data_IF_495574775499
#
_entry.id   IF_495574775499
#
_cell.length_a   1.000
_cell.length_b   1.000
_cell.length_c   1.000
_cell.angle_alpha   90.00
_cell.angle_beta   90.00
_cell.angle_gamma   90.00
#
_symmetry.space_group_name_H-M   'P 1'
#
loop_
_entity.id
_entity.type
_entity.pdbx_description
1 polymer ?
#
# COMPACT_ATOMS: atom_id res chain seq x y z
N UNK A 1 20.98 -31.92 8.29
CA UNK A 1 20.15 -31.49 7.72
C UNK A 1 21.06 -31.48 6.27
N UNK A 2 21.10 -32.61 5.33
CA UNK A 2 21.79 -31.89 3.94
C UNK A 2 21.00 -31.19 3.31
N UNK A 3 21.46 -29.78 2.96
CA UNK A 3 20.18 -29.67 2.01
C UNK A 3 20.29 -29.69 0.83
N UNK A 4 18.83 -30.38 0.61
CA UNK A 4 18.37 -31.00 -0.74
C UNK A 4 18.48 -29.76 -2.15
N UNK A 5 19.72 -28.99 -2.26
CA UNK A 5 19.77 -28.47 -3.54
C UNK A 5 19.37 -29.39 -4.60
N UNK A 6 18.25 -28.54 -4.49
CA UNK A 6 17.18 -28.76 -5.91
C UNK A 6 17.80 -27.65 -6.82
N UNK A 7 18.64 -28.33 -7.65
CA UNK A 7 19.75 -27.93 -8.68
C UNK A 7 19.03 -27.25 -9.89
N UNK A 8 19.19 -26.34 -10.20
CA UNK A 8 18.38 -25.26 -11.15
C UNK A 8 18.54 -26.15 -12.90
N UNK A 9 17.40 -26.52 -12.99
CA UNK A 9 17.84 -27.15 -14.08
C UNK A 9 18.18 -26.45 -15.23
N UNK A 10 18.93 -27.24 -16.24
CA UNK A 10 20.00 -26.29 -17.11
C UNK A 10 18.95 -25.78 -18.07
N UNK A 11 17.96 -25.30 -18.48
CA UNK A 11 17.04 -24.51 -18.98
C UNK A 11 17.24 -23.01 -17.73
N UNK A 12 16.92 -23.60 -16.50
CA UNK A 12 16.58 -22.47 -15.73
C UNK A 12 18.33 -21.67 -15.82
N UNK A 13 19.19 -22.50 -15.70
CA UNK A 13 20.74 -21.81 -15.64
C UNK A 13 21.03 -21.12 -17.00
N UNK A 14 20.24 -21.65 -18.02
CA UNK A 14 20.72 -20.79 -19.36
C UNK A 14 20.25 -19.01 -18.90
N UNK A 15 18.39 -19.14 -18.27
CA UNK A 15 17.75 -17.94 -18.08
C UNK A 15 18.54 -17.48 -17.43
N UNK A 16 19.34 -17.85 -16.19
CA UNK A 16 19.63 -16.78 -15.01
C UNK A 16 21.16 -15.91 -16.23
N UNK A 17 21.34 -17.06 -16.94
CA UNK A 17 22.90 -16.03 -17.36
C UNK A 17 22.80 -14.87 -18.49
N UNK A 18 21.17 -15.47 -19.27
CA UNK A 18 21.26 -14.12 -20.33
C UNK A 18 20.38 -13.31 -19.15
N UNK A 19 19.85 -13.32 -18.08
CA UNK A 19 19.26 -12.36 -17.15
C UNK A 19 20.34 -11.23 -16.25
N UNK A 20 21.47 -12.09 -15.86
CA UNK A 20 22.73 -11.29 -16.11
C UNK A 20 22.94 -10.91 -16.36
N UNK A 21 23.47 -10.87 -17.79
CA UNK A 21 23.99 -10.54 -19.09
C UNK A 21 23.16 -9.44 -19.42
N UNK A 22 22.24 -8.90 -19.32
CA UNK A 22 21.66 -8.14 -19.67
C UNK A 22 20.67 -7.14 -18.93
N UNK A 23 20.95 -7.64 -17.39
CA UNK A 23 20.97 -6.68 -16.09
C UNK A 23 21.14 -5.31 -16.34
N UNK A 24 22.87 -4.80 -16.73
CA UNK A 24 22.64 -3.50 -16.49
C UNK A 24 22.33 -2.61 -17.21
N UNK A 25 22.69 -3.31 -18.89
CA UNK A 25 21.59 -2.52 -20.02
C UNK A 25 19.92 -1.99 -19.19
N UNK A 26 19.26 -3.61 -18.83
CA UNK A 26 17.71 -3.10 -18.01
C UNK A 26 17.52 -2.22 -16.91
N UNK A 27 18.40 -2.06 -16.21
CA UNK A 27 18.68 -1.54 -14.99
C UNK A 27 18.95 0.07 -15.56
N UNK A 28 19.87 0.61 -16.13
CA UNK A 28 20.11 1.44 -16.53
C UNK A 28 18.45 2.18 -17.57
N UNK A 29 18.27 1.64 -18.23
CA UNK A 29 17.02 2.40 -18.67
C UNK A 29 15.82 2.23 -17.88
N UNK A 30 15.72 1.05 -16.89
CA UNK A 30 14.70 1.22 -16.33
C UNK A 30 14.34 2.61 -15.48
N UNK A 31 15.59 2.87 -14.84
CA UNK A 31 16.23 3.88 -13.89
C UNK A 31 16.16 5.25 -14.66
N UNK A 32 16.66 5.27 -15.84
CA UNK A 32 16.73 6.89 -16.59
C UNK A 32 15.10 6.73 -16.88
N UNK A 33 14.10 6.06 -17.55
CA UNK A 33 12.62 5.65 -17.81
C UNK A 33 12.04 6.46 -16.54
N UNK A 34 12.47 5.72 -15.40
CA UNK A 34 11.58 6.13 -14.60
C UNK A 34 11.50 7.51 -13.53
N UNK A 35 12.65 7.93 -13.95
CA UNK A 35 12.98 9.29 -13.10
C UNK A 35 12.06 10.08 -14.54
N UNK A 36 12.00 10.15 -15.54
CA UNK A 36 11.51 10.72 -16.22
C UNK A 36 10.15 10.93 -15.98
N UNK A 37 9.44 9.88 -15.46
CA UNK A 37 8.09 9.31 -15.03
C UNK A 37 7.66 10.15 -13.56
N UNK A 38 8.82 10.26 -13.10
CA UNK A 38 8.32 10.50 -11.54
C UNK A 38 8.88 12.19 -11.55
N UNK A 39 9.49 12.77 -12.50
CA UNK A 39 10.02 14.19 -12.52
C UNK A 39 8.16 14.54 -12.99
N UNK A 40 7.62 14.32 -13.96
CA UNK A 40 6.57 14.67 -14.77
C UNK A 40 5.63 14.59 -13.60
N UNK A 41 5.18 13.27 -12.74
CA UNK A 41 4.42 12.46 -11.38
C UNK A 41 4.74 14.16 -10.57
N UNK A 42 5.67 14.88 -10.36
CA UNK A 42 5.64 16.01 -9.05
C UNK A 42 5.32 16.87 -9.60
N UNK A 43 5.69 17.84 -11.22
CA UNK A 43 5.65 18.61 -11.22
C UNK A 43 3.97 19.58 -11.17
N UNK A 44 3.08 18.48 -11.17
CA UNK A 44 1.59 19.18 -10.47
C UNK A 44 1.88 20.03 -9.32
N UNK A 45 2.88 20.47 -8.30
CA UNK A 45 2.90 20.87 -6.91
C UNK A 45 4.08 22.18 -7.42
N UNK A 46 5.00 21.50 -8.30
CA UNK A 46 6.46 22.56 -8.61
C UNK A 46 6.49 23.46 -9.70
N UNK A 47 4.97 23.33 -10.75
CA UNK A 47 4.45 24.32 -11.69
C UNK A 47 4.54 25.58 -11.77
N UNK A 48 4.58 26.76 -10.32
CA UNK A 48 4.94 27.85 -10.31
C UNK A 48 6.24 28.20 -10.11
N UNK A 49 7.34 27.40 -10.00
CA UNK A 49 8.59 27.75 -9.81
C UNK A 49 9.40 27.47 -10.51
N UNK A 50 9.25 27.12 -11.35
CA UNK A 50 10.64 26.60 -12.39
C UNK A 50 10.21 26.50 -13.96
N UNK A 51 9.37 26.83 -14.43
CA UNK A 51 8.64 27.36 -15.82
C UNK A 51 9.29 28.38 -16.37
N UNK A 52 10.31 29.67 -15.77
CA UNK A 52 10.89 30.31 -16.00
C UNK A 52 12.24 30.32 -16.17
N UNK A 53 12.65 29.28 -16.31
CA UNK A 53 14.55 29.08 -16.58
C UNK A 53 15.23 28.17 -17.25
N UNK A 54 14.51 27.17 -18.02
CA UNK A 54 14.72 26.40 -18.55
C UNK A 54 13.98 26.23 -20.24
N UNK A 55 13.37 27.47 -20.89
CA UNK A 55 12.75 27.27 -21.92
C UNK A 55 13.69 27.40 -23.22
N UNK A 56 14.96 27.57 -23.10
CA UNK A 56 16.08 27.91 -23.85
C UNK A 56 17.34 26.64 -24.14
N UNK A 57 16.79 25.95 -24.78
CA UNK A 57 17.66 25.15 -25.00
C UNK A 57 16.80 24.20 -25.87
N UNK A 58 16.83 24.01 -27.47
CA UNK A 58 16.57 22.83 -27.78
C UNK A 58 15.52 21.71 -28.01
N UNK A 59 14.10 21.50 -28.25
CA UNK A 59 13.89 20.82 -29.62
C UNK A 59 14.44 19.40 -29.72
N UNK A 60 14.02 18.47 -29.33
CA UNK A 60 13.54 17.30 -30.09
C UNK A 60 12.60 16.33 -28.84
N UNK A 61 11.23 15.97 -29.76
CA UNK A 61 10.38 15.34 -28.59
C UNK A 61 10.13 16.15 -27.46
N UNK A 62 8.06 16.24 -27.37
CA UNK A 62 7.67 16.35 -26.62
C UNK A 62 7.94 15.34 -25.79
N UNK A 63 8.05 15.24 -24.49
CA UNK A 63 8.23 14.14 -23.83
C UNK A 63 6.87 13.29 -23.97
N UNK A 64 6.72 12.43 -24.67
CA UNK A 64 5.65 11.51 -24.53
C UNK A 64 5.47 10.47 -23.00
N UNK A 65 4.72 11.47 -22.20
CA UNK A 65 4.63 10.44 -20.77
C UNK A 65 3.61 9.00 -20.66
N UNK A 66 2.88 9.29 -21.79
CA UNK A 66 2.00 7.88 -21.87
C UNK A 66 2.75 7.38 -22.75
N UNK A 67 4.11 7.05 -23.75
CA UNK A 67 4.56 6.20 -23.96
C UNK A 67 5.29 5.42 -23.36
N UNK A 68 6.40 6.57 -22.03
CA UNK A 68 7.13 5.82 -21.36
C UNK A 68 6.40 5.16 -19.99
N UNK A 69 5.42 5.31 -20.01
CA UNK A 69 4.80 4.50 -18.79
C UNK A 69 4.40 3.27 -19.55
N UNK A 70 3.68 3.19 -20.47
CA UNK A 70 3.92 2.18 -21.25
C UNK A 70 4.97 1.08 -21.77
N UNK A 71 6.22 2.14 -22.00
CA UNK A 71 7.44 0.97 -21.63
C UNK A 71 7.54 0.80 -20.28
N UNK A 72 7.42 1.43 -19.12
CA UNK A 72 7.88 1.05 -17.77
C UNK A 72 6.89 0.13 -17.39
N UNK A 73 5.82 -0.30 -17.70
CA UNK A 73 4.25 -1.06 -17.41
C UNK A 73 5.20 -2.53 -18.12
N UNK A 74 5.66 -2.67 -19.66
CA UNK A 74 6.44 -4.07 -19.80
C UNK A 74 7.54 -3.90 -19.47
N UNK A 75 8.14 -3.13 -18.67
CA UNK A 75 9.38 -3.22 -17.70
C UNK A 75 8.98 -4.06 -16.28
N UNK A 76 8.11 -3.72 -16.01
CA UNK A 76 7.64 -4.10 -14.29
C UNK A 76 7.15 -6.10 -14.81
N UNK A 77 6.04 -5.56 -15.77
CA UNK A 77 5.71 -7.02 -16.30
C UNK A 77 6.97 -8.56 -16.11
N UNK A 78 8.17 -7.48 -17.20
CA UNK A 78 9.38 -8.23 -17.64
C UNK A 78 10.31 -8.54 -16.05
N UNK A 79 10.10 -7.74 -15.29
CA UNK A 79 10.26 -8.16 -13.60
C UNK A 79 10.08 -9.06 -12.96
N UNK A 80 8.83 -8.99 -13.05
CA UNK A 80 7.30 -10.09 -12.62
C UNK A 80 8.01 -11.99 -12.82
N UNK A 81 7.86 -11.62 -14.51
CA UNK A 81 8.91 -13.27 -15.06
C UNK A 81 10.24 -13.67 -14.44
N UNK A 82 11.07 -12.34 -14.43
CA UNK A 82 12.69 -12.55 -14.19
C UNK A 82 12.25 -13.62 -12.31
N UNK A 83 11.61 -13.01 -11.79
CA UNK A 83 11.63 -13.30 -10.06
C UNK A 83 10.94 -14.39 -9.97
N UNK A 84 10.15 -14.82 -10.86
CA UNK A 84 9.24 -15.77 -10.79
C UNK A 84 10.01 -17.33 -11.58
N UNK A 85 11.04 -16.88 -12.81
CA UNK A 85 11.67 -17.96 -13.30
C UNK A 85 13.47 -18.08 -12.02
N UNK A 86 13.61 -16.94 -11.86
CA UNK A 86 14.95 -16.82 -11.18
C UNK A 86 14.96 -17.02 -9.44
N UNK A 87 14.21 -17.26 -8.46
CA UNK A 87 13.71 -17.79 -7.24
C UNK A 87 14.89 -16.42 -6.44
N UNK A 88 15.58 -17.06 -5.96
CA UNK A 88 16.27 -16.40 -5.03
C UNK A 88 17.68 -15.43 -5.66
N UNK A 89 18.37 -16.08 -7.06
CA UNK A 89 19.31 -14.91 -7.64
C UNK A 89 18.27 -13.91 -7.93
N UNK A 90 17.24 -13.52 -7.98
CA UNK A 90 16.94 -12.46 -7.95
C UNK A 90 16.54 -11.17 -7.28
N UNK A 91 16.21 -11.71 -5.40
CA UNK A 91 16.85 -11.37 -4.58
C UNK A 91 17.16 -9.83 -4.25
N UNK A 92 18.48 -9.68 -4.71
CA UNK A 92 19.46 -8.84 -4.58
C UNK A 92 19.28 -8.12 -5.34
N UNK A 93 18.99 -8.28 -6.67
CA UNK A 93 18.51 -7.04 -7.60
C UNK A 93 17.22 -6.38 -7.71
N UNK A 94 16.08 -7.19 -7.35
CA UNK A 94 14.80 -6.65 -6.68
C UNK A 94 14.93 -5.38 -5.86
N UNK A 95 15.62 -5.78 -4.28
CA UNK A 95 16.04 -5.39 -3.24
C UNK A 95 16.72 -4.23 -3.91
N UNK A 96 17.97 -4.08 -4.45
CA UNK A 96 18.56 -2.99 -4.36
C UNK A 96 18.22 -2.00 -5.95
N UNK A 97 17.77 -2.51 -6.78
CA UNK A 97 17.40 -1.56 -8.03
C UNK A 97 16.00 -1.58 -8.12
N UNK A 98 15.11 -2.61 -8.18
CA UNK A 98 13.66 -2.48 -8.57
C UNK A 98 13.18 -1.84 -6.90
N UNK A 99 13.21 -2.04 -6.00
CA UNK A 99 12.28 -1.71 -5.07
C UNK A 99 12.40 -0.07 -5.07
N UNK A 100 13.88 0.83 -4.71
CA UNK A 100 13.56 2.07 -4.93
C UNK A 100 12.49 3.10 -6.02
N UNK A 101 12.63 2.23 -7.12
CA UNK A 101 11.94 3.26 -7.95
C UNK A 101 10.41 2.51 -7.63
N UNK A 102 10.16 1.23 -7.76
CA UNK A 102 8.65 0.73 -7.39
C UNK A 102 8.30 1.40 -6.34
N UNK A 103 8.63 1.44 -5.12
CA UNK A 103 8.00 1.91 -4.47
C UNK A 103 7.80 4.12 -4.02
N UNK A 104 8.64 4.35 -4.98
CA UNK A 104 8.94 6.18 -5.43
C UNK A 104 7.45 6.07 -6.38
N UNK A 105 7.49 4.86 -7.26
CA UNK A 105 6.39 5.43 -8.21
C UNK A 105 4.77 5.32 -7.26
N UNK A 106 4.84 3.83 -6.56
CA UNK A 106 3.36 3.76 -5.97
C UNK A 106 2.90 5.02 -4.88
N UNK A 107 3.86 5.66 -4.06
CA UNK A 107 4.04 6.89 -2.87
C UNK A 107 3.58 7.98 -3.55
N UNK A 108 4.51 7.82 -5.12
CA UNK A 108 3.45 9.39 -5.74
C UNK A 108 1.78 9.07 -6.39
N UNK A 109 1.31 7.94 -6.65
CA UNK A 109 0.65 7.72 -7.18
C UNK A 109 -0.74 7.36 -5.85
N UNK A 110 -0.30 7.07 -4.75
CA UNK A 110 -1.12 6.98 -3.93
C UNK A 110 -1.42 8.14 -3.11
N UNK A 111 -0.45 9.55 -2.68
CA UNK A 111 -0.63 11.14 -2.87
C UNK A 111 -1.48 11.50 -3.70
N UNK A 112 -1.66 10.87 -4.96
CA UNK A 112 -2.91 11.48 -6.39
C UNK A 112 -3.90 11.08 -5.56
N UNK A 113 -4.16 9.81 -5.68
CA UNK A 113 -5.21 9.07 -5.43
C UNK A 113 -5.68 10.13 -4.04
N UNK A 114 -5.06 10.21 -3.01
CA UNK A 114 -5.29 10.68 -1.71
C UNK A 114 -6.12 12.15 -2.07
N UNK A 115 -5.16 13.00 -3.19
CA UNK A 115 -5.72 14.42 -3.06
C UNK A 115 -7.07 14.24 -4.18
N UNK A 116 -7.10 13.25 -4.72
CA UNK A 116 -8.31 13.72 -5.42
C UNK A 116 -9.62 13.42 -4.31
N UNK A 117 -9.56 12.24 -3.53
CA UNK A 117 -10.62 12.11 -2.84
C UNK A 117 -10.98 13.23 -1.69
N UNK A 118 -9.96 14.31 -1.38
CA UNK A 118 -10.12 15.17 -0.04
C UNK A 118 -11.45 16.77 -0.61
N UNK A 119 -11.73 16.57 -1.44
CA UNK A 119 -12.07 17.65 -2.08
C UNK A 119 -13.93 18.10 -1.68
N UNK A 120 -14.59 16.71 -1.04
CA UNK A 120 -16.06 16.63 -1.01
C UNK A 120 -16.08 16.62 0.47
N UNK A 121 -16.20 17.49 1.75
CA UNK A 121 -16.42 17.84 2.81
C UNK A 121 -16.86 19.33 3.18
N UNK A 122 -16.97 19.82 2.05
CA UNK A 122 -17.78 21.31 1.63
C UNK A 122 -19.36 21.57 2.29
N UNK A 123 -19.22 20.94 3.53
CA UNK A 123 -20.48 21.21 4.68
C UNK A 123 -19.79 22.50 5.22
N UNK A 124 -19.51 23.69 4.75
CA UNK A 124 -19.35 24.78 4.68
C UNK A 124 -20.52 25.42 5.42
N UNK A 125 -21.35 25.55 6.26
CA UNK A 125 -22.60 26.32 5.99
C UNK A 125 -22.44 27.76 5.31
N UNK A 126 -23.86 27.94 4.87
CA UNK A 126 -23.72 29.31 3.98
C UNK A 126 -23.53 30.74 5.04
N UNK A 127 -22.10 31.28 4.77
CA UNK A 127 -21.84 31.77 5.72
C UNK A 127 -22.81 33.36 4.94
N UNK A 128 -23.90 33.53 5.93
CA UNK A 128 -24.83 34.49 5.42
C UNK A 128 -24.00 35.47 5.32
N UNK A 129 -23.87 36.26 4.24
CA UNK A 129 -23.10 37.52 3.87
C UNK A 129 -23.81 38.27 4.58
N UNK A 130 -23.14 38.67 5.45
CA UNK A 130 -23.62 39.97 6.72
C UNK A 130 -23.64 41.57 5.70
N UNK A 131 -24.64 41.97 5.29
CA UNK A 131 -24.95 42.76 4.45
C UNK A 131 -24.07 44.37 5.30
N UNK A 132 -23.91 45.55 4.61
CA UNK A 132 -23.55 46.49 4.48
C UNK A 132 -22.12 47.11 4.94
N UNK A 133 -21.64 48.20 3.26
CA UNK A 133 -22.04 49.19 3.54
C UNK A 133 -22.58 49.65 1.90
N UNK A 134 -23.49 50.31 1.45
CA UNK A 134 -23.45 50.82 0.27
C UNK A 134 -22.07 51.53 -1.08
N UNK A 135 -21.94 50.88 -2.04
CA UNK A 135 -21.82 52.04 -2.80
C UNK A 135 -22.38 51.75 -4.36
N UNK A 136 -22.50 53.14 -4.58
CA UNK A 136 -23.74 53.06 -5.67
C UNK A 136 -22.87 53.20 -7.25
N UNK A 137 -23.47 52.83 -8.04
CA UNK A 137 -23.51 53.12 -9.69
C UNK A 137 -22.51 52.33 -10.30
N UNK A 138 -22.87 51.06 -11.00
CA UNK A 138 -22.56 51.01 -12.09
C UNK A 138 -22.83 50.01 -12.67
N UNK A 139 -23.73 49.48 -13.68
CA UNK A 139 -24.56 49.00 -14.55
C UNK A 139 -23.87 48.45 -15.76
N UNK A 140 -23.29 47.31 -15.98
CA UNK A 140 -22.88 46.65 -16.75
C UNK A 140 -22.77 45.12 -16.42
N UNK A 141 -24.21 44.57 -17.29
CA UNK A 141 -24.38 43.29 -16.82
C UNK A 141 -23.36 42.33 -18.01
N UNK A 142 -23.12 41.46 -16.94
CA UNK A 142 -21.78 40.68 -17.71
C UNK A 142 -22.38 39.60 -17.60
N UNK A 143 -23.17 38.77 -18.00
CA UNK A 143 -23.38 37.42 -18.18
C UNK A 143 -21.95 36.37 -18.10
N UNK A 144 -21.72 35.87 -16.75
CA UNK A 144 -20.49 34.78 -16.66
C UNK A 144 -20.83 33.94 -17.17
N UNK A 145 -20.56 33.24 -18.48
CA UNK A 145 -20.75 31.78 -18.04
C UNK A 145 -20.27 30.94 -16.91
N UNK A 146 -20.92 30.40 -16.05
CA UNK A 146 -20.38 29.25 -15.24
C UNK A 146 -20.25 27.89 -15.92
N UNK A 147 -19.11 28.11 -16.00
CA UNK A 147 -18.73 27.10 -16.94
C UNK A 147 -18.41 25.93 -15.71
N UNK A 148 -19.40 24.86 -15.75
CA UNK A 148 -19.31 23.90 -14.51
C UNK A 148 -18.23 23.12 -14.49
N UNK A 149 -17.33 23.20 -13.64
CA UNK A 149 -16.32 22.61 -13.58
C UNK A 149 -16.18 21.29 -12.93
N UNK A 150 -16.41 20.34 -13.71
CA UNK A 150 -16.87 18.92 -13.68
C UNK A 150 -16.02 18.23 -13.95
N UNK A 151 -14.47 18.29 -14.21
CA UNK A 151 -13.30 17.77 -13.75
C UNK A 151 -12.81 16.97 -12.85
N UNK A 152 -13.70 16.15 -12.69
CA UNK A 152 -12.80 14.86 -11.83
C UNK A 152 -11.94 14.59 -13.00
N UNK A 153 -10.71 14.79 -12.24
CA UNK A 153 -9.56 14.16 -13.34
C UNK A 153 -10.06 12.34 -13.59
N UNK A 154 -10.17 11.95 -13.93
CA UNK A 154 -10.28 10.30 -14.07
C UNK A 154 -8.88 10.45 -14.35
N UNK A 155 -8.25 8.89 -13.72
CA UNK A 155 -6.58 8.95 -14.18
C UNK A 155 -6.57 7.95 -15.04
N UNK A 156 -5.36 8.50 -15.71
CA UNK A 156 -4.86 8.57 -17.32
C UNK A 156 -5.04 6.89 -17.72
N UNK A 157 -5.32 5.95 -18.63
CA UNK A 157 -5.87 4.55 -19.08
C UNK A 157 -3.72 4.19 -18.87
N UNK A 158 -2.75 4.86 -19.20
CA UNK A 158 -1.54 4.82 -19.40
C UNK A 158 -0.93 5.03 -17.62
N UNK A 159 -1.33 5.23 -16.98
CA UNK A 159 -1.49 5.24 -15.72
C UNK A 159 -1.80 4.45 -14.80
N UNK A 160 -3.13 4.18 -15.27
CA UNK A 160 -3.95 3.16 -14.74
C UNK A 160 -3.11 1.58 -14.70
N UNK A 161 -2.40 1.42 -16.18
CA UNK A 161 -1.80 0.61 -16.68
C UNK A 161 -0.62 0.00 -16.47
N UNK A 162 0.46 0.93 -15.86
CA UNK A 162 1.66 0.95 -15.05
C UNK A 162 1.20 0.67 -13.67
N UNK A 163 0.51 1.64 -13.32
CA UNK A 163 0.31 0.54 -11.89
C UNK A 163 -0.28 -0.75 -11.68
N UNK A 164 -1.37 -0.96 -12.69
CA UNK A 164 -1.61 -2.86 -12.55
C UNK A 164 -0.49 -3.63 -13.12
N UNK A 165 0.71 -2.98 -13.68
CA UNK A 165 2.12 -3.55 -14.14
C UNK A 165 2.64 -3.46 -12.54
N UNK A 166 2.69 -2.47 -11.68
CA UNK A 166 3.85 -2.92 -10.78
C UNK A 166 2.90 -3.49 -9.77
N UNK A 167 2.25 -3.73 -9.61
CA UNK A 167 1.35 -4.64 -8.62
C UNK A 167 1.16 -5.93 -9.30
N UNK A 168 0.90 -6.19 -10.50
CA UNK A 168 1.59 -7.43 -11.14
C UNK A 168 2.62 -8.29 -10.76
N UNK A 169 3.62 -7.10 -10.76
CA UNK A 169 5.43 -7.51 -10.48
C UNK A 169 6.01 -7.80 -9.33
N UNK A 170 4.99 -7.33 -8.43
CA UNK A 170 5.53 -7.61 -6.75
C UNK A 170 4.38 -8.97 -6.67
N UNK A 171 3.25 -8.96 -7.40
CA UNK A 171 2.59 -10.27 -7.24
C UNK A 171 3.63 -11.45 -7.41
N UNK A 172 3.96 -11.07 -8.65
CA UNK A 172 4.76 -12.15 -9.33
C UNK A 172 6.47 -12.68 -8.31
N UNK A 173 6.38 -11.79 -7.63
CA UNK A 173 7.92 -11.70 -7.17
C UNK A 173 7.91 -12.35 -5.23
N UNK A 174 6.33 -11.80 -4.70
CA UNK A 174 6.05 -12.72 -3.47
C UNK A 174 5.16 -13.86 -4.12
N UNK A 175 4.77 -14.58 -5.25
CA UNK A 175 4.47 -15.90 -5.39
C UNK A 175 5.57 -16.92 -5.43
N UNK A 176 6.78 -15.68 -6.20
CA UNK A 176 8.04 -17.30 -6.13
C UNK A 176 8.42 -17.50 -4.91
N UNK A 177 8.11 -18.66 -4.09
CA UNK A 177 9.22 -18.89 -3.20
C UNK A 177 10.38 -18.55 -2.60
N UNK A 178 11.35 -18.87 -3.44
CA UNK A 178 12.91 -18.49 -3.08
C UNK A 178 12.64 -16.51 -3.28
N UNK A 179 12.01 -15.97 -3.95
CA UNK A 179 12.15 -14.73 -4.49
C UNK A 179 11.58 -14.21 -2.66
N UNK A 180 10.19 -14.12 -2.83
CA UNK A 180 9.67 -14.12 -1.72
C UNK A 180 9.78 -13.76 -0.79
N UNK A 181 10.62 -15.36 -0.04
CA UNK A 181 11.53 -15.64 0.95
C UNK A 181 12.62 -14.47 1.41
N UNK A 182 13.33 -14.16 0.16
CA UNK A 182 14.49 -13.66 0.39
C UNK A 182 14.36 -12.18 0.49
N UNK A 183 12.62 -11.96 0.68
CA UNK A 183 12.23 -10.54 0.32
C UNK A 183 11.45 -10.32 1.77
N UNK A 184 11.48 -11.36 2.95
CA UNK A 184 10.20 -10.57 3.93
C UNK A 184 10.40 -9.90 4.55
N UNK A 185 11.72 -9.47 4.64
CA UNK A 185 11.98 -7.49 5.34
C UNK A 185 11.29 -6.94 4.58
N UNK A 186 10.92 -6.78 3.58
CA UNK A 186 10.79 -5.64 2.48
C UNK A 186 8.59 -5.81 3.08
N UNK A 187 8.45 -6.71 3.60
CA UNK A 187 6.71 -6.91 4.07
C UNK A 187 5.78 -5.72 4.36
N UNK A 188 6.69 -5.74 5.74
CA UNK A 188 6.23 -4.50 6.25
C UNK A 188 6.19 -3.33 5.35
N UNK A 189 7.10 -2.69 4.87
CA UNK A 189 7.10 -1.62 4.07
C UNK A 189 6.45 -1.72 2.81
N UNK A 190 6.30 -2.50 1.98
CA UNK A 190 6.02 -2.86 0.84
C UNK A 190 3.73 -3.22 1.13
N UNK A 191 3.29 -3.63 2.72
CA UNK A 191 1.93 -3.63 2.88
C UNK A 191 1.53 -2.06 3.31
N UNK A 192 2.38 -1.16 3.60
CA UNK A 192 1.77 0.20 3.77
C UNK A 192 1.56 0.81 2.28
N UNK A 193 2.27 0.93 1.65
CA UNK A 193 2.09 0.78 0.11
C UNK A 193 0.96 0.65 -0.82
N UNK A 194 0.42 -1.00 0.07
CA UNK A 194 -0.83 -1.55 -0.82
C UNK A 194 -2.04 -1.27 -0.33
N UNK A 195 -1.85 -0.90 1.09
CA UNK A 195 -3.02 -1.06 2.30
C UNK A 195 -4.22 0.12 1.15
N UNK A 196 -3.61 1.10 0.75
CA UNK A 196 -4.61 2.22 0.63
C UNK A 196 -5.19 2.09 -0.69
N UNK A 197 -4.70 0.91 -1.58
CA UNK A 197 -5.42 0.33 -3.08
C UNK A 197 -6.59 -0.91 -2.59
N UNK A 198 -6.80 -1.29 -1.65
CA UNK A 198 -7.94 -1.94 -1.03
C UNK A 198 -8.92 -1.23 -0.85
N UNK A 199 -8.77 0.23 -1.00
CA UNK A 199 -9.93 0.77 -0.60
C UNK A 199 -10.75 1.78 -2.10
N UNK A 200 -9.81 1.22 -2.92
CA UNK A 200 -9.92 1.81 -4.26
C UNK A 200 -11.36 1.69 -5.07
N UNK A 201 -12.53 2.65 -4.80
CA UNK A 201 -13.82 1.91 -5.50
C UNK A 201 -13.88 2.37 -6.44
N UNK A 202 -13.15 3.26 -7.63
CA UNK A 202 -13.00 3.27 -8.83
C UNK A 202 -12.06 2.18 -9.60
N UNK A 203 -11.97 1.45 -9.20
CA UNK A 203 -10.48 1.27 -9.80
C UNK A 203 -10.69 -0.73 -8.59
N UNK A 204 -11.67 -1.52 -8.99
CA UNK A 204 -12.35 -3.07 -7.81
C UNK A 204 -10.84 -3.65 -8.28
N UNK A 205 -10.27 -3.77 -9.85
CA UNK A 205 -9.10 -4.71 -10.21
C UNK A 205 -7.91 -3.94 -9.78
N UNK A 206 -7.59 -3.17 -9.25
CA UNK A 206 -6.40 -2.96 -8.29
C UNK A 206 -6.64 -3.29 -6.79
N UNK A 207 -7.65 -2.90 -6.11
CA UNK A 207 -7.83 -3.52 -5.07
C UNK A 207 -7.80 -5.56 -4.79
N UNK A 208 -8.18 -5.81 -5.95
CA UNK A 208 -8.16 -7.61 -6.17
C UNK A 208 -6.47 -7.89 -6.43
N UNK A 209 -5.89 -6.77 -7.19
CA UNK A 209 -4.88 -8.17 -7.02
C UNK A 209 -4.05 -7.14 -6.11
N UNK A 210 -4.07 -6.03 -5.12
CA UNK A 210 -3.38 -5.58 -4.03
C UNK A 210 -3.74 -6.82 -2.47
N UNK A 211 -5.24 -6.98 -2.57
CA UNK A 211 -5.53 -8.22 -1.62
C UNK A 211 -4.63 -9.70 -2.21
N UNK A 212 -4.62 -10.05 -3.14
CA UNK A 212 -3.93 -10.59 -3.87
C UNK A 212 -2.75 -10.85 -3.13
N UNK A 213 -1.89 -10.03 -3.27
CA UNK A 213 -0.42 -9.56 -2.84
C UNK A 213 -0.45 -9.54 -1.68
N UNK A 214 -1.03 -9.17 -0.82
CA UNK A 214 -1.04 -9.34 1.00
C UNK A 214 -1.13 -10.58 1.74
N UNK A 215 -2.52 -11.39 0.71
CA UNK A 215 -2.60 -12.44 0.98
C UNK A 215 -1.12 -13.58 0.78
N UNK A 216 -0.43 -13.27 -0.17
CA UNK A 216 0.82 -14.37 -0.13
C UNK A 216 1.55 -13.62 0.46
N UNK A 217 1.48 -12.02 0.88
CA UNK A 217 3.02 -11.67 2.11
C UNK A 217 2.38 -12.47 3.23
N UNK A 218 1.26 -12.68 3.94
CA UNK A 218 0.40 -12.69 4.88
C UNK A 218 1.22 -14.69 5.15
N UNK A 219 1.13 -15.40 4.10
CA UNK A 219 1.68 -16.32 4.10
C UNK A 219 2.78 -16.73 4.13
N UNK A 220 3.92 -15.75 4.04
CA UNK A 220 5.31 -15.45 4.24
C UNK A 220 5.82 -14.96 5.03
N UNK A 221 5.03 -13.83 5.74
CA UNK A 221 5.11 -13.23 7.00
C UNK A 221 4.29 -12.39 7.80
N UNK A 222 3.42 -13.32 8.56
CA UNK A 222 2.03 -12.54 9.22
C UNK A 222 2.33 -11.95 10.15
N UNK A 223 3.52 -11.76 10.93
CA UNK A 223 3.75 -10.87 12.33
C UNK A 223 3.97 -9.64 11.52
N UNK A 224 4.10 -9.13 10.27
CA UNK A 224 4.18 -7.76 10.19
C UNK A 224 2.95 -7.30 9.56
N UNK A 225 2.26 -7.83 9.07
CA UNK A 225 0.83 -7.14 8.58
C UNK A 225 -0.28 -7.60 9.80
N UNK A 226 -0.07 -8.20 10.89
CA UNK A 226 -1.46 -8.42 12.07
C UNK A 226 -1.14 -7.09 12.17
N UNK A 227 -0.35 -6.29 12.99
CA UNK A 227 -0.62 -5.11 13.68
C UNK A 227 -1.12 -3.82 12.57
N UNK A 228 -0.45 -3.78 11.57
CA UNK A 228 -1.78 -2.72 10.40
C UNK A 228 -2.91 -3.43 10.36
N UNK A 229 -3.17 -4.43 10.14
CA UNK A 229 -4.65 -5.41 9.67
C UNK A 229 -5.39 -5.34 10.86
N UNK A 230 -5.33 -4.66 12.38
CA UNK A 230 -5.48 -5.06 13.86
C UNK A 230 -6.16 -3.74 13.89
N UNK A 231 -5.16 -2.43 13.45
CA UNK A 231 -5.18 -0.75 13.30
C UNK A 231 -6.43 -0.74 12.41
N UNK A 232 -6.24 -1.11 10.98
CA UNK A 232 -7.38 -1.09 10.19
C UNK A 232 -8.82 -1.39 9.90
N UNK A 233 -8.55 -2.37 10.68
CA UNK A 233 -9.77 -2.79 11.20
C UNK A 233 -10.53 -2.76 12.08
N UNK A 234 -10.03 -1.78 12.83
CA UNK A 234 -10.80 -0.93 13.93
C UNK A 234 -10.59 -2.37 15.31
N UNK A 235 -10.24 -3.83 14.61
CA UNK A 235 -10.24 -4.37 15.98
C UNK A 235 -9.26 -4.64 16.73
N UNK A 236 -9.52 -4.18 18.62
CA UNK A 236 -8.43 -4.21 19.21
C UNK A 236 -7.01 -5.91 19.19
N UNK A 237 -6.16 -5.32 19.21
CA UNK A 237 -4.98 -6.12 19.05
C UNK A 237 -5.55 -7.59 20.25
N UNK A 238 -5.63 -8.76 20.06
CA UNK A 238 -5.35 -9.72 20.79
C UNK A 238 -4.23 -9.61 22.12
N UNK A 239 -4.60 -9.61 23.50
CA UNK A 239 -3.86 -9.75 24.21
C UNK A 239 -2.69 -10.86 23.79
N UNK A 240 -1.34 -10.27 23.70
CA UNK A 240 -0.66 -10.93 23.64
C UNK A 240 -0.44 -12.35 24.69
N UNK A 241 -0.13 -13.39 23.53
CA UNK A 241 0.01 -14.39 25.06
C UNK A 241 1.37 -14.50 25.99
N UNK A 242 2.28 -13.93 25.43
CA UNK A 242 3.25 -13.44 26.58
C UNK A 242 3.21 -12.95 27.72
N UNK A 243 2.24 -12.56 27.54
CA UNK A 243 1.58 -11.97 28.80
C UNK A 243 0.54 -12.40 29.94
N UNK A 244 0.30 -13.28 29.40
CA UNK A 244 -0.26 -14.46 30.14
C UNK A 244 0.72 -14.97 31.50
N UNK A 245 2.01 -15.39 30.85
CA UNK A 245 2.90 -16.54 31.10
C UNK A 245 3.19 -15.17 32.51
N UNK A 246 3.57 -14.07 32.17
CA UNK A 246 4.61 -13.57 33.93
C UNK A 246 3.27 -13.46 34.60
N UNK A 247 1.68 -13.25 34.16
CA UNK A 247 0.65 -12.90 35.44
C UNK A 247 0.59 -14.74 36.06
N UNK A 248 1.02 -15.35 35.48
CA UNK A 248 0.93 -17.03 35.98
C UNK A 248 2.46 -17.38 37.31
N UNK A 249 3.13 -16.59 36.67
CA UNK A 249 4.83 -16.48 37.33
C UNK A 249 4.57 -15.41 38.49
N UNK A 250 4.18 -14.65 38.24
CA UNK A 250 3.94 -13.33 39.89
C UNK A 250 2.99 -13.77 41.03
N UNK A 251 1.95 -14.70 40.51
CA UNK A 251 0.90 -14.99 41.24
C UNK A 251 1.07 -16.20 42.30
N UNK A 252 2.36 -17.36 41.38
CA UNK A 252 2.76 -18.07 42.06
C UNK A 252 3.84 -17.87 43.37
N UNK A 253 4.59 -16.57 42.77
CA UNK A 253 5.96 -16.51 43.95
C UNK A 253 5.56 -15.90 44.83
N UNK A 254 4.27 -14.96 44.60
CA UNK A 254 3.48 -14.44 45.92
C UNK A 254 2.60 -15.57 46.46
N UNK A 255 2.13 -17.14 45.96
CA UNK A 255 1.43 -18.23 46.73
C UNK A 255 2.54 -18.36 47.37
N UNK A 256 3.87 -18.30 47.35
CA UNK A 256 5.17 -19.50 47.90
C UNK A 256 5.60 -18.49 49.31
N UNK A 257 5.09 -17.45 49.37
CA UNK A 257 5.45 -16.59 50.39
C UNK A 257 4.41 -16.55 51.37
N UNK A 258 2.59 -16.66 51.28
CA UNK A 258 2.16 -16.77 51.97
C UNK A 258 1.63 -17.67 52.96
N UNK A 259 2.00 -18.72 52.55
CA UNK A 259 2.21 -20.16 53.06
C UNK A 259 2.78 -20.18 54.39
N UNK A 260 3.25 -19.01 55.00
CA UNK A 260 3.91 -19.11 56.37
C UNK A 260 2.69 -18.41 57.12
N UNK A 261 1.76 -17.47 56.25
CA UNK A 261 1.03 -16.69 57.18
C UNK A 261 -0.44 -16.75 57.35
N UNK A 262 -1.23 -17.76 58.01
CA UNK A 262 -2.33 -17.86 58.72
C UNK A 262 -3.34 -17.52 57.80
N UNK A 263 -4.94 -18.39 57.80
CA UNK A 263 -6.10 -18.49 57.68
C UNK A 263 -6.86 -17.18 58.77
N UNK A 264 -7.68 -16.48 57.42
CA UNK A 264 -8.80 -16.40 58.04
C UNK A 264 -9.19 -15.40 56.35
N UNK A 265 -10.57 -15.49 56.31
CA UNK A 265 -11.58 -14.40 55.59
C UNK A 265 -11.77 -14.67 54.11
N UNK A 266 -13.13 -14.77 53.66
CA UNK A 266 -14.06 -14.54 53.21
C UNK A 266 -14.12 -13.94 51.79
N UNK A 267 -14.20 -14.47 50.67
CA UNK A 267 -15.73 -14.02 49.47
C UNK A 267 -15.58 -12.88 49.33
N UNK A 268 -14.74 -13.14 48.07
CA UNK A 268 -15.19 -11.73 46.49
C UNK A 268 -14.93 -12.33 45.53
N UNK A 269 -15.87 -13.18 44.62
CA UNK A 269 -15.68 -12.99 43.27
C UNK A 269 -15.87 -11.86 41.94
N UNK A 270 -14.52 -11.73 41.05
CA UNK A 270 -15.17 -10.80 40.48
C UNK A 270 -15.26 -10.98 38.91
N UNK A 271 -16.78 -11.19 38.49
CA UNK A 271 -17.29 -11.39 37.44
C UNK A 271 -16.86 -10.59 36.36
N UNK A 272 -15.79 -10.49 35.60
CA UNK A 272 -15.04 -9.67 34.54
C UNK A 272 -15.94 -9.97 33.37
N UNK A 273 -16.89 -9.34 33.23
CA UNK A 273 -17.82 -8.94 31.69
C UNK A 273 -16.96 -8.77 30.63
N UNK A 274 -16.64 -10.17 30.12
CA UNK A 274 -16.26 -9.50 28.48
C UNK A 274 -17.37 -8.80 27.50
N UNK A 275 -16.91 -8.01 27.19
CA UNK A 275 -17.88 -6.51 26.61
C UNK A 275 -17.91 -6.97 25.05
N UNK A 276 -18.74 -7.71 24.14
CA UNK A 276 -18.71 -8.00 23.09
C UNK A 276 -18.88 -6.74 22.26
N UNK A 277 -18.54 -6.33 21.33
CA UNK A 277 -17.93 -5.69 20.44
C UNK A 277 -19.41 -5.67 19.92
N UNK A 278 -20.23 -5.40 19.37
CA UNK A 278 -21.42 -5.64 18.29
C UNK A 278 -20.98 -4.64 17.38
N UNK A 279 -20.63 -5.15 15.62
CA UNK A 279 -20.91 -3.96 15.04
C UNK A 279 -21.95 -3.42 14.00
N UNK A 280 -21.79 -1.94 14.72
CA UNK A 280 -23.10 -1.48 14.52
C UNK A 280 -22.77 -1.18 13.06
N UNK A 281 -24.12 -1.39 12.22
CA UNK A 281 -24.76 -1.48 10.89
C UNK A 281 -25.37 -0.31 10.45
N UNK A 282 -24.11 0.81 10.60
CA UNK A 282 -24.68 1.98 9.31
C UNK A 282 -25.35 1.23 7.66
N UNK A 283 -26.22 1.89 7.95
CA UNK A 283 -27.27 2.32 6.43
C UNK A 283 -26.66 3.15 5.16
N UNK A 284 -25.90 3.51 4.75
CA UNK A 284 -25.17 4.61 3.99
C UNK A 284 -23.82 4.38 3.31
N UNK A 285 -23.86 5.17 2.22
CA UNK A 285 -22.14 5.01 1.39
C UNK A 285 -21.48 4.63 2.53
N UNK A 286 -20.53 3.33 2.04
CA UNK A 286 -19.43 2.81 3.13
C UNK A 286 -18.23 3.51 2.62
N UNK A 287 -18.20 4.66 3.23
CA UNK A 287 -16.93 5.26 3.36
C UNK A 287 -15.05 4.72 3.23
N UNK A 288 -14.82 5.06 2.48
CA UNK A 288 -13.37 4.50 2.12
C UNK A 288 -12.81 3.58 3.41
N UNK A 289 -13.14 4.39 4.62
CA UNK A 289 -12.45 3.52 5.88
C UNK A 289 -13.14 2.32 5.75
N UNK A 290 -14.52 2.56 5.92
CA UNK A 290 -15.54 1.38 6.11
C UNK A 290 -14.76 -0.10 5.17
N UNK A 291 -14.39 0.13 3.87
CA UNK A 291 -13.99 -0.49 3.21
C UNK A 291 -12.56 -1.30 2.82
N UNK A 292 -11.71 -0.17 3.95
CA UNK A 292 -10.48 -1.14 3.92
C UNK A 292 -10.67 -1.30 5.12
N UNK A 293 -11.43 -0.98 6.27
CA UNK A 293 -11.89 -2.10 7.46
C UNK A 293 -12.22 -3.29 6.96
N UNK A 294 -13.58 -3.68 6.11
CA UNK A 294 -13.51 -4.53 5.64
C UNK A 294 -12.96 -5.23 4.97
N UNK A 295 -11.90 -4.78 4.00
CA UNK A 295 -10.63 -6.13 3.44
C UNK A 295 -9.89 -6.67 4.36
N UNK A 296 -9.53 -5.85 5.78
CA UNK A 296 -8.70 -6.27 6.58
C UNK A 296 -8.98 -7.33 7.19
N UNK A 297 -10.46 -6.90 7.70
CA UNK A 297 -11.61 -8.05 8.24
C UNK A 297 -11.38 -9.21 7.33
N UNK A 298 -10.94 -9.23 6.66
CA UNK A 298 -11.47 -10.43 5.21
C UNK A 298 -10.13 -10.99 5.57
N UNK A 299 -9.13 -10.27 5.87
CA UNK A 299 -7.26 -10.90 5.69
C UNK A 299 -7.32 -11.57 6.84
N UNK A 300 -7.66 -10.29 7.78
CA UNK A 300 -7.59 -11.50 9.26
C UNK A 300 -8.65 -13.03 9.19
N UNK A 301 -9.84 -12.59 8.63
CA UNK A 301 -9.99 -14.29 8.84
C UNK A 301 -9.60 -15.51 7.89
N UNK A 302 -8.81 -14.93 6.99
CA UNK A 302 -8.16 -15.56 6.15
C UNK A 302 -7.31 -16.25 7.00
N UNK A 303 -6.52 -15.04 8.23
CA UNK A 303 -5.59 -15.82 8.76
C UNK A 303 -5.67 -16.85 9.58
N UNK A 304 -7.02 -16.63 10.08
CA UNK A 304 -7.93 -17.84 11.32
C UNK A 304 -7.81 -18.87 10.80
N UNK A 305 -8.05 -19.09 9.37
CA UNK A 305 -7.87 -20.48 8.58
C UNK A 305 -6.63 -20.72 7.68
N UNK A 306 -5.52 -20.54 7.88
CA UNK A 306 -4.50 -20.50 7.61
C UNK A 306 -3.71 -22.13 8.81
N UNK A 307 -3.13 -23.20 7.97
CA UNK A 307 -3.04 -24.04 9.13
C UNK A 307 -1.62 -23.37 9.71
N UNK A 308 -1.63 -23.67 11.07
CA UNK A 308 -0.14 -23.55 12.24
C UNK A 308 1.17 -24.18 11.63
N UNK A 309 2.41 -22.89 11.23
CA UNK A 309 3.36 -23.14 10.63
C UNK A 309 3.84 -24.43 11.59
#
# INVERSE_FOLDING_TARGET
>A
KEGSGEGYTPLQNSILRQVADVWHTFRARFVTTSDTVLLHGSTAFAKGFMTSIIATSSSTDVDDIPSRRWFLARLFELIGFFAQSSGEFFVRRFRTDVWPVMAKLLGQMIDRIANVGGIEDEATPPTIPSHNVLSMVGKGERTRPSEARKSTTAMEDSELNLITSILQSMHGVFCANGCGEGLVDLIAHASHLLFPFLGADQQPKLAEIAFDILKRMLELDSSCLLRPLFHLSGRGLPPSPFHVVRMEMEDNTKVQMVQTAKVENLDRSPTSQLTSQQPCASNGATSRDDRLATAACKLLDLLNDMPEP
#
